data_IF_546408507333
#
_entry.id   IF_546408507333
#
_cell.length_a   1.000
_cell.length_b   1.000
_cell.length_c   1.000
_cell.angle_alpha   90.00
_cell.angle_beta   90.00
_cell.angle_gamma   90.00
#
_symmetry.space_group_name_H-M   'P 1'
#
loop_
_entity.id
_entity.type
_entity.pdbx_description
1 polymer ?
#
# COMPACT_ATOMS: atom_id res chain seq x y z
N UNK A 1 -4.55 24.92 24.71
CA UNK A 1 -5.51 24.52 24.00
C UNK A 1 -4.97 23.70 22.76
N UNK A 2 -4.76 24.39 21.72
CA UNK A 2 -3.99 24.13 20.80
C UNK A 2 -2.99 22.50 20.16
N UNK A 3 -2.08 22.48 21.14
CA UNK A 3 -1.38 21.10 21.38
C UNK A 3 -2.05 19.98 21.84
N UNK A 4 -2.98 20.22 23.10
CA UNK A 4 -3.74 19.06 23.62
C UNK A 4 -5.05 18.73 23.10
N UNK A 5 -5.75 19.61 22.44
CA UNK A 5 -7.22 19.31 20.95
C UNK A 5 -6.18 18.31 19.53
N UNK A 6 -4.66 18.37 19.43
CA UNK A 6 -4.56 17.55 18.34
C UNK A 6 -3.72 16.02 19.28
N UNK A 7 -3.66 15.99 19.79
CA UNK A 7 -3.29 14.65 20.50
C UNK A 7 -4.35 14.22 20.91
N UNK A 8 -5.86 14.59 21.49
CA UNK A 8 -7.34 13.84 21.83
C UNK A 8 -7.50 13.45 20.11
N UNK A 9 -7.27 14.47 18.96
CA UNK A 9 -7.62 14.01 17.84
C UNK A 9 -6.68 12.71 17.02
N UNK A 10 -5.53 12.69 17.47
CA UNK A 10 -4.54 11.93 16.64
C UNK A 10 -4.78 10.16 17.81
N UNK A 11 -5.42 10.30 18.98
CA UNK A 11 -5.68 9.44 19.89
C UNK A 11 -7.13 8.94 19.44
N UNK A 12 -7.78 9.35 19.37
CA UNK A 12 -9.37 9.39 18.38
C UNK A 12 -9.08 8.83 16.70
N UNK A 13 -8.03 9.27 16.08
CA UNK A 13 -7.81 8.45 15.11
C UNK A 13 -7.04 7.15 14.87
N UNK A 14 -6.36 6.98 15.97
CA UNK A 14 -5.68 5.79 15.87
C UNK A 14 -6.55 4.69 16.69
N UNK A 15 -7.41 4.99 17.68
CA UNK A 15 -7.97 4.23 18.16
C UNK A 15 -9.22 3.56 17.30
N UNK A 16 -9.80 4.71 16.33
CA UNK A 16 -10.92 4.37 15.43
C UNK A 16 -10.48 3.55 14.21
N UNK A 17 -9.32 3.41 13.95
CA UNK A 17 -8.23 2.62 12.91
C UNK A 17 -8.58 1.19 13.95
N UNK A 18 -7.84 0.92 14.70
CA UNK A 18 -7.51 0.03 15.59
C UNK A 18 -9.35 -0.80 15.88
N UNK A 19 -10.12 0.18 15.98
CA UNK A 19 -11.33 -0.46 16.08
C UNK A 19 -12.00 -1.18 15.23
N UNK A 20 -11.94 -0.41 14.16
CA UNK A 20 -11.64 -1.04 12.76
C UNK A 20 -11.83 -2.34 12.38
N UNK A 21 -10.01 -1.90 12.31
CA UNK A 21 -9.38 -3.07 11.63
C UNK A 21 -9.90 -4.30 12.50
N UNK A 22 -9.12 -4.46 14.11
CA UNK A 22 -10.25 -5.37 15.17
C UNK A 22 -11.15 -6.15 14.72
N UNK A 23 -12.48 -5.44 14.46
CA UNK A 23 -13.17 -5.91 14.07
C UNK A 23 -13.74 -7.16 12.64
N UNK A 24 -12.67 -6.21 11.69
CA UNK A 24 -12.75 -7.20 10.77
C UNK A 24 -11.39 -8.48 10.70
N UNK A 25 -10.54 -8.48 11.75
CA UNK A 25 -9.65 -9.25 11.62
C UNK A 25 -9.83 -10.62 12.51
N UNK A 26 -10.92 -10.24 13.50
CA UNK A 26 -11.18 -11.19 14.59
C UNK A 26 -12.42 -11.85 14.20
N UNK A 27 -13.42 -11.46 12.59
CA UNK A 27 -14.69 -11.93 12.78
C UNK A 27 -14.23 -12.35 11.32
N UNK A 28 -13.64 -11.83 10.30
CA UNK A 28 -13.28 -12.72 8.97
C UNK A 28 -13.16 -13.95 9.10
N UNK A 29 -13.68 -15.02 8.46
CA UNK A 29 -13.73 -16.14 8.50
C UNK A 29 -12.22 -16.31 7.19
N UNK A 30 -12.04 -18.12 7.63
CA UNK A 30 -11.05 -18.81 6.76
C UNK A 30 -11.80 -20.06 6.49
N UNK A 31 -11.70 -20.09 5.16
CA UNK A 31 -11.87 -21.64 4.62
C UNK A 31 -11.21 -22.20 4.16
N UNK A 32 -10.88 -23.46 3.66
CA UNK A 32 -10.13 -23.56 2.94
C UNK A 32 -10.85 -24.44 1.72
N UNK A 33 -11.85 -24.55 1.63
CA UNK A 33 -12.92 -25.15 0.51
C UNK A 33 -13.74 -24.08 0.11
N UNK A 34 -13.70 -24.30 -1.05
CA UNK A 34 -14.77 -23.58 -1.71
C UNK A 34 -16.24 -23.82 -1.27
N UNK A 35 -17.15 -22.93 -1.11
CA UNK A 35 -17.75 -21.50 -1.80
C UNK A 35 -16.94 -20.76 -0.28
N UNK A 36 -15.57 -19.90 -0.94
CA UNK A 36 -14.76 -18.97 -0.51
C UNK A 36 -15.13 -17.37 -0.15
N UNK A 37 -16.95 -17.70 0.24
CA UNK A 37 -17.21 -16.43 0.31
C UNK A 37 -17.29 -15.31 1.97
N UNK A 38 -16.80 -14.23 1.45
CA UNK A 38 -16.15 -13.56 2.45
C UNK A 38 -14.80 -13.56 2.85
N UNK A 39 -14.31 -15.04 2.76
CA UNK A 39 -12.90 -15.01 2.90
C UNK A 39 -12.13 -13.90 2.31
N UNK A 40 -10.62 -13.67 2.93
CA UNK A 40 -10.14 -12.77 2.44
C UNK A 40 -9.09 -12.91 0.96
N UNK A 41 -8.78 -12.47 -0.19
CA UNK A 41 -8.06 -13.13 -0.84
C UNK A 41 -6.83 -13.65 -0.72
N UNK A 42 -6.60 -15.37 -1.10
CA UNK A 42 -5.01 -16.08 -0.80
C UNK A 42 -4.68 -16.05 0.76
N UNK A 43 -5.17 -15.62 1.67
CA UNK A 43 -5.14 -15.86 3.05
C UNK A 43 -4.65 -16.94 3.42
N UNK A 44 -5.49 -18.18 2.94
CA UNK A 44 -5.00 -19.46 3.70
C UNK A 44 -3.85 -20.40 2.58
N UNK A 45 -3.60 -19.83 1.54
CA UNK A 45 -2.07 -20.20 1.19
C UNK A 45 -1.01 -19.33 1.81
N UNK A 46 -1.34 -18.07 1.84
CA UNK A 46 -0.46 -17.20 2.64
C UNK A 46 -0.19 -17.57 3.82
N UNK A 47 -1.38 -17.86 4.79
CA UNK A 47 -1.28 -18.59 6.03
C UNK A 47 0.01 -19.68 6.27
N UNK A 48 -0.41 -20.67 4.99
CA UNK A 48 0.59 -21.95 5.41
C UNK A 48 2.48 -21.41 5.90
N UNK A 49 2.73 -20.73 5.75
CA UNK A 49 4.41 -19.82 5.71
C UNK A 49 3.98 -19.35 7.09
N UNK A 50 3.76 -18.86 7.52
CA UNK A 50 3.78 -18.40 9.44
C UNK A 50 3.19 -19.81 9.76
N UNK A 51 2.61 -20.52 9.64
CA UNK A 51 2.09 -21.80 10.05
C UNK A 51 3.25 -22.50 10.05
N UNK A 52 3.73 -23.12 8.79
CA UNK A 52 5.17 -23.56 9.08
C UNK A 52 6.35 -23.06 9.89
N UNK A 53 6.55 -21.75 10.42
CA UNK A 53 7.28 -21.03 11.01
C UNK A 53 7.24 -21.59 12.42
N UNK A 54 5.81 -21.43 12.57
CA UNK A 54 5.24 -21.25 13.93
C UNK A 54 5.65 -22.59 14.17
N UNK A 55 5.23 -23.41 13.56
CA UNK A 55 5.59 -25.79 14.00
C UNK A 55 7.40 -25.91 13.80
N UNK A 56 8.08 -25.46 12.96
CA UNK A 56 9.43 -26.01 12.88
C UNK A 56 10.30 -25.38 13.18
N UNK A 57 10.22 -23.99 13.65
CA UNK A 57 11.43 -22.59 13.83
C UNK A 57 12.29 -22.77 13.04
N UNK A 58 11.80 -22.58 12.01
CA UNK A 58 12.60 -22.28 10.56
C UNK A 58 11.50 -21.52 9.65
N UNK A 59 12.45 -20.71 8.63
CA UNK A 59 12.22 -20.18 7.93
C UNK A 59 11.96 -21.36 6.20
N UNK A 60 11.30 -21.46 5.80
CA UNK A 60 10.69 -22.20 5.08
C UNK A 60 11.77 -22.33 3.32
N UNK A 61 12.11 -22.96 2.63
CA UNK A 61 12.56 -23.01 1.50
C UNK A 61 11.43 -22.26 0.54
N UNK A 62 10.60 -22.56 0.42
CA UNK A 62 9.62 -22.56 -0.94
C UNK A 62 9.39 -23.60 -1.24
N UNK A 63 10.07 -25.11 -1.28
CA UNK A 63 10.16 -25.88 -1.95
C UNK A 63 9.93 -26.98 -1.01
N UNK A 64 8.83 -26.90 -0.36
CA UNK A 64 8.38 -27.89 1.14
C UNK A 64 6.99 -28.14 0.49
N UNK A 65 6.49 -29.44 0.63
CA UNK A 65 5.03 -29.79 -0.11
C UNK A 65 4.31 -28.89 0.85
N UNK A 66 4.23 -28.39 2.31
CA UNK A 66 3.77 -27.95 3.45
C UNK A 66 2.95 -26.40 3.34
N UNK A 67 3.92 -25.82 2.17
CA UNK A 67 4.08 -24.66 1.64
C UNK A 67 3.60 -24.27 0.09
N UNK A 68 3.55 -25.10 -0.36
CA UNK A 68 3.31 -25.78 -1.65
C UNK A 68 1.30 -25.25 -2.05
N UNK A 69 1.10 -24.26 -3.02
CA UNK A 69 -0.37 -23.97 -3.00
C UNK A 69 -0.53 -24.96 -4.20
N UNK A 70 -1.76 -25.56 -3.30
CA UNK A 70 -2.36 -27.46 -4.56
C UNK A 70 -2.47 -26.52 -5.78
N UNK A 71 -3.40 -25.56 -6.42
CA UNK A 71 -4.14 -24.82 -7.58
C UNK A 71 -2.55 -24.51 -8.21
N UNK A 72 -1.81 -23.19 -8.06
CA UNK A 72 -0.64 -23.17 -7.99
C UNK A 72 0.46 -23.56 -8.27
N UNK A 73 0.69 -25.01 -7.57
CA UNK A 73 2.07 -25.64 -7.59
C UNK A 73 3.40 -25.04 -7.21
N UNK A 74 3.54 -23.71 -6.56
CA UNK A 74 4.13 -23.13 -5.92
C UNK A 74 4.09 -22.46 -4.57
N UNK A 75 4.60 -21.97 -3.81
CA UNK A 75 4.77 -21.60 -2.61
C UNK A 75 5.08 -19.80 -2.31
N UNK A 76 4.12 -19.41 -1.67
CA UNK A 76 4.66 -17.76 -1.60
C UNK A 76 5.80 -17.88 -0.93
N UNK A 77 6.51 -18.66 -0.49
CA UNK A 77 7.11 -18.60 0.58
C UNK A 77 9.11 -18.33 -0.57
N UNK A 78 8.85 -18.53 -1.24
CA UNK A 78 9.89 -18.11 -2.82
C UNK A 78 10.19 -16.52 -3.43
N UNK A 79 8.77 -15.91 -2.38
CA UNK A 79 9.15 -14.46 -2.88
C UNK A 79 9.37 -13.47 -1.41
N UNK A 80 9.63 -12.63 -1.30
CA UNK A 80 9.29 -11.27 -0.01
C UNK A 80 8.79 -12.36 1.06
N UNK A 81 9.26 -12.77 1.99
CA UNK A 81 8.71 -13.56 3.54
C UNK A 81 8.59 -12.45 4.50
N UNK A 82 9.19 -11.02 4.41
CA UNK A 82 9.54 -10.65 5.80
C UNK A 82 8.25 -10.64 6.87
N UNK A 83 6.84 -10.50 6.20
CA UNK A 83 5.83 -9.86 6.98
C UNK A 83 5.73 -11.59 7.94
N UNK A 84 5.55 -12.83 7.26
CA UNK A 84 5.20 -14.03 7.69
C UNK A 84 6.50 -14.59 8.58
N UNK A 85 7.59 -13.91 8.31
CA UNK A 85 8.52 -14.51 9.10
C UNK A 85 8.20 -13.57 10.72
N UNK A 86 7.91 -12.44 10.62
CA UNK A 86 7.08 -11.37 11.71
C UNK A 86 6.05 -12.57 12.58
N UNK A 87 5.26 -12.82 11.66
CA UNK A 87 3.55 -13.20 12.30
C UNK A 87 4.33 -14.69 12.84
N UNK A 88 5.47 -15.83 11.94
CA UNK A 88 5.04 -16.70 12.50
C UNK A 88 6.07 -16.98 13.82
N UNK A 89 7.28 -16.13 13.63
CA UNK A 89 7.87 -16.52 14.97
C UNK A 89 7.05 -14.98 16.29
N UNK A 90 6.26 -14.35 15.90
CA UNK A 90 4.93 -14.38 17.33
C UNK A 90 4.17 -14.82 17.15
N UNK A 91 3.74 -15.92 16.49
CA UNK A 91 2.50 -17.44 16.44
C UNK A 91 3.50 -18.13 17.46
N UNK A 92 4.90 -18.54 17.16
CA UNK A 92 5.71 -19.54 18.11
C UNK A 92 5.96 -19.53 19.15
N UNK A 93 5.79 -17.94 19.50
CA UNK A 93 6.07 -17.97 20.81
C UNK A 93 4.80 -17.68 21.28
N UNK A 94 3.66 -17.38 21.16
CA UNK A 94 2.26 -17.94 21.71
C UNK A 94 1.69 -18.94 21.70
N UNK A 95 2.51 -20.11 20.62
CA UNK A 95 1.82 -21.01 20.76
C UNK A 95 2.53 -21.73 21.80
N UNK A 96 3.24 -21.26 22.56
CA UNK A 96 4.06 -21.48 24.16
C UNK A 96 2.89 -21.79 25.30
N UNK A 97 1.81 -20.86 24.99
CA UNK A 97 0.59 -20.58 25.69
C UNK A 97 -0.69 -21.13 25.19
N UNK A 98 -0.75 -21.27 24.00
CA UNK A 98 -1.47 -21.92 23.78
C UNK A 98 -2.27 -22.82 22.27
N UNK A 99 -2.42 -23.95 22.50
CA UNK A 99 -3.00 -25.05 21.15
C UNK A 99 -3.69 -24.31 19.98
N UNK A 100 -4.54 -23.19 20.69
CA UNK A 100 -5.82 -23.16 19.78
C UNK A 100 -5.28 -21.94 18.38
N UNK A 101 -5.05 -23.14 17.41
CA UNK A 101 -5.07 -22.35 16.07
C UNK A 101 -5.88 -21.21 15.33
N UNK A 102 -7.15 -21.08 16.06
CA UNK A 102 -7.73 -19.28 16.35
C UNK A 102 -6.67 -18.35 16.98
N UNK A 103 -6.40 -19.23 17.93
CA UNK A 103 -5.75 -17.57 18.92
C UNK A 103 -4.32 -17.59 18.11
N UNK A 104 -3.68 -18.76 17.39
CA UNK A 104 -2.46 -18.20 15.94
C UNK A 104 -2.70 -17.62 14.87
N UNK A 105 -3.93 -17.78 14.48
CA UNK A 105 -4.48 -17.51 13.37
C UNK A 105 -4.63 -15.63 13.63
N UNK A 106 -5.40 -15.14 14.63
CA UNK A 106 -5.65 -14.03 14.84
C UNK A 106 -3.89 -13.02 15.56
N UNK A 107 -3.17 -14.05 15.77
CA UNK A 107 -1.84 -13.71 15.66
C UNK A 107 -1.12 -13.09 15.06
N UNK A 108 -1.50 -13.92 13.83
CA UNK A 108 -0.81 -13.54 12.52
C UNK A 108 -1.84 -12.47 12.06
N UNK A 109 -2.54 -12.43 12.16
CA UNK A 109 -3.68 -11.02 11.51
C UNK A 109 -3.57 -9.72 12.11
N UNK A 110 -3.21 -9.72 13.61
CA UNK A 110 -2.75 -8.93 14.50
C UNK A 110 -1.08 -8.19 13.94
N UNK A 111 -0.41 -9.37 13.76
CA UNK A 111 1.00 -8.29 12.90
C UNK A 111 0.27 -7.44 12.32
N UNK A 112 -0.74 -7.80 10.87
CA UNK A 112 -0.58 -7.06 9.56
C UNK A 112 -1.46 -5.73 10.70
N UNK A 113 -2.55 -5.78 11.20
CA UNK A 113 -2.84 -4.55 12.15
C UNK A 113 -2.14 -3.73 12.79
N UNK A 114 -0.53 -3.84 13.35
CA UNK A 114 -0.18 -3.23 13.78
C UNK A 114 0.70 -2.63 12.81
N UNK A 115 1.32 -3.07 11.63
CA UNK A 115 2.03 -2.22 10.44
C UNK A 115 0.79 -1.48 9.74
N UNK A 116 -0.17 -1.81 9.73
CA UNK A 116 -0.72 -0.66 9.18
C UNK A 116 -1.39 0.77 10.79
N UNK A 117 -1.30 0.38 11.69
CA UNK A 117 -1.03 1.28 12.93
C UNK A 117 -0.33 2.34 12.61
N UNK A 118 1.10 1.48 12.51
CA UNK A 118 2.54 1.95 12.55
C UNK A 118 2.55 3.07 11.11
N UNK A 119 1.98 2.60 9.82
CA UNK A 119 1.31 3.26 8.42
C UNK A 119 0.87 4.45 8.94
N UNK A 120 -0.76 4.56 9.82
CA UNK A 120 -1.46 5.75 10.51
C UNK A 120 -0.68 6.58 10.93
N UNK A 121 0.42 6.38 12.03
CA UNK A 121 1.20 6.88 12.57
C UNK A 121 2.10 7.83 11.68
N UNK A 122 3.13 6.98 10.45
CA UNK A 122 3.49 7.49 9.86
C UNK A 122 3.02 8.60 8.34
N UNK A 123 1.94 8.33 8.12
CA UNK A 123 0.71 8.74 7.53
C UNK A 123 0.80 10.78 8.42
N UNK A 124 0.29 10.63 9.76
CA UNK A 124 0.38 11.34 10.24
C UNK A 124 1.11 12.71 10.48
N UNK A 125 2.56 11.85 10.59
CA UNK A 125 4.17 12.59 10.21
C UNK A 125 3.97 13.29 8.91
N UNK A 126 3.74 12.51 7.73
CA UNK A 126 3.55 13.39 6.30
C UNK A 126 2.44 14.54 6.26
N UNK A 127 1.48 13.99 6.99
CA UNK A 127 0.51 15.30 7.43
C UNK A 127 1.09 16.14 7.86
N UNK A 128 1.75 16.36 8.78
CA UNK A 128 2.29 17.44 9.45
C UNK A 128 3.36 17.88 8.78
N UNK A 129 4.26 17.66 7.86
CA UNK A 129 4.84 18.22 7.00
C UNK A 129 4.47 18.67 5.49
N UNK A 130 3.35 18.37 5.16
CA UNK A 130 2.64 18.79 3.66
C UNK A 130 2.05 19.51 3.91
N UNK A 131 1.17 19.74 5.07
CA UNK A 131 -0.48 20.77 5.34
C UNK A 131 -0.10 21.11 7.16
N UNK A 132 -0.13 22.52 6.25
CA UNK A 132 -0.29 23.57 7.77
C UNK A 132 -1.57 23.38 8.48
N UNK A 133 -2.37 23.66 7.61
CA UNK A 133 -3.84 23.64 8.05
C UNK A 133 -4.58 22.40 8.21
N UNK A 134 -4.41 22.07 9.93
CA UNK A 134 -4.50 20.82 10.52
C UNK A 134 -6.43 20.33 9.89
N UNK A 135 -7.47 21.22 9.20
CA UNK A 135 -8.54 20.66 8.64
C UNK A 135 -7.88 19.49 7.41
N UNK A 136 -6.99 20.42 6.65
CA UNK A 136 -6.56 19.88 5.57
C UNK A 136 -6.01 18.62 5.50
N UNK A 137 -4.84 18.77 6.76
CA UNK A 137 -3.68 17.56 7.22
C UNK A 137 -4.40 16.52 7.86
N UNK A 138 -5.33 16.70 8.87
CA UNK A 138 -6.61 15.22 9.64
C UNK A 138 -6.87 14.98 7.72
N UNK A 139 -7.77 15.70 7.05
CA UNK A 139 -8.35 14.89 5.77
C UNK A 139 -7.71 14.41 5.08
N UNK A 140 -6.42 14.43 4.90
CA UNK A 140 -5.47 13.57 4.46
C UNK A 140 -5.14 12.59 5.32
N UNK A 141 -5.02 12.14 6.34
CA UNK A 141 -4.62 11.36 7.56
C UNK A 141 -5.73 10.37 7.30
N UNK A 142 -6.99 10.57 7.38
CA UNK A 142 -8.51 10.22 7.27
C UNK A 142 -8.56 9.47 5.74
N UNK A 143 -8.01 10.18 4.73
CA UNK A 143 -8.26 9.77 3.17
C UNK A 143 -7.68 8.46 2.86
N UNK A 144 -6.36 8.51 3.43
CA UNK A 144 -5.17 7.43 2.98
C UNK A 144 -5.73 6.08 4.30
N UNK A 145 -6.22 6.72 5.74
CA UNK A 145 -6.10 5.27 6.61
C UNK A 145 -7.55 4.71 6.52
N UNK A 146 -8.11 5.30 6.25
CA UNK A 146 -9.85 5.04 6.25
C UNK A 146 -10.24 4.86 4.96
N UNK A 147 -9.78 4.14 3.98
CA UNK A 147 -10.09 3.92 2.61
C UNK A 147 -10.27 2.75 2.78
N UNK A 148 -11.82 2.39 2.47
CA UNK A 148 -12.10 0.81 2.72
C UNK A 148 -11.01 -0.64 2.65
N UNK A 149 -10.93 -0.52 1.06
CA UNK A 149 -9.76 -1.56 0.62
C UNK A 149 -8.58 -1.36 1.38
N UNK A 150 -7.52 -0.14 2.02
CA UNK A 150 -6.72 -0.06 2.26
C UNK A 150 -6.75 -0.39 3.92
N UNK A 151 -7.77 0.11 4.65
CA UNK A 151 -7.84 -0.73 6.19
C UNK A 151 -8.31 -2.39 6.18
N UNK A 152 -8.90 -3.01 5.24
CA UNK A 152 -9.24 -4.07 4.85
C UNK A 152 -7.56 -5.20 4.48
N UNK A 153 -6.75 -4.32 3.66
CA UNK A 153 -5.36 -4.85 3.84
C UNK A 153 -4.57 -5.03 4.69
N UNK A 154 -5.09 -4.37 6.07
CA UNK A 154 -4.54 -4.58 7.02
C UNK A 154 -4.97 -5.54 8.11
N UNK A 155 -6.05 -6.16 8.00
CA UNK A 155 -6.81 -6.98 8.84
C UNK A 155 -6.60 -8.77 8.22
N UNK A 156 -5.96 -9.43 7.26
CA UNK A 156 -5.53 -10.41 6.88
C UNK A 156 -3.99 -10.35 6.77
N UNK A 157 -3.74 -12.19 6.58
CA UNK A 157 -2.15 -13.18 6.53
C UNK A 157 -2.21 -12.55 5.44
N UNK A 158 -1.19 -11.07 4.91
CA UNK A 158 -0.60 -10.55 3.78
C UNK A 158 0.66 -10.07 3.85
N UNK A 159 1.32 -9.81 2.76
CA UNK A 159 2.17 -9.08 2.42
C UNK A 159 1.71 -6.90 2.37
N UNK A 160 0.73 -7.02 2.15
CA UNK A 160 0.53 -5.76 1.40
C UNK A 160 0.23 -4.78 2.44
N UNK A 161 -0.12 -5.15 3.64
CA UNK A 161 0.38 -4.18 4.86
C UNK A 161 1.57 -3.99 5.21
N UNK A 162 2.38 -4.52 5.59
CA UNK A 162 3.86 -4.40 5.55
C UNK A 162 4.24 -3.02 4.17
N UNK A 163 3.89 -3.48 2.66
CA UNK A 163 4.25 -2.87 1.84
C UNK A 163 3.80 -1.19 1.78
N UNK A 164 2.53 -1.00 2.29
CA UNK A 164 1.55 0.03 2.59
C UNK A 164 2.49 1.02 3.34
N UNK A 165 3.17 0.15 4.99
CA UNK A 165 3.40 0.77 5.82
C UNK A 165 5.11 1.12 5.06
N UNK A 166 6.02 0.66 4.43
CA UNK A 166 6.59 0.48 3.91
C UNK A 166 6.79 2.06 2.74
N UNK A 167 5.95 2.02 1.97
CA UNK A 167 5.36 3.21 0.66
C UNK A 167 5.38 4.47 1.65
N UNK A 168 4.75 4.26 3.13
CA UNK A 168 4.66 5.52 3.65
C UNK A 168 6.09 5.93 4.58
N UNK A 169 6.97 5.23 4.62
CA UNK A 169 8.40 5.32 5.47
C UNK A 169 8.93 6.08 4.47
N UNK A 170 9.21 5.67 2.77
CA UNK A 170 9.85 5.88 2.07
C UNK A 170 8.91 7.59 1.10
N UNK A 171 8.15 8.03 1.21
CA UNK A 171 7.39 9.20 1.40
C UNK A 171 7.48 9.80 2.50
N UNK A 172 7.64 9.72 3.39
CA UNK A 172 7.91 10.91 4.75
C UNK A 172 9.54 10.86 4.42
N UNK A 173 9.99 10.17 4.47
CA UNK A 173 11.70 10.18 3.97
C UNK A 173 12.06 11.16 2.83
N UNK A 174 11.39 11.15 1.28
CA UNK A 174 11.12 11.89 0.60
C UNK A 174 10.84 13.43 0.63
N UNK A 175 9.41 13.29 1.38
CA UNK A 175 9.09 14.56 1.83
C UNK A 175 9.96 15.70 2.74
N UNK A 176 10.67 14.63 3.74
CA UNK A 176 11.84 15.31 4.91
C UNK A 176 13.10 15.70 4.12
N UNK A 177 13.29 14.96 2.94
CA UNK A 177 14.51 15.26 2.10
C UNK A 177 14.75 16.71 1.38
N UNK A 178 13.13 16.79 0.55
CA UNK A 178 13.17 17.83 0.53
C UNK A 178 12.86 19.23 1.13
N UNK A 179 12.32 18.91 2.25
CA UNK A 179 12.04 19.85 3.20
C UNK A 179 13.64 20.57 3.95
N UNK A 180 14.08 19.21 4.71
CA UNK A 180 15.13 19.70 5.46
C UNK A 180 16.29 19.42 4.94
N UNK A 181 16.47 18.54 3.95
CA UNK A 181 17.64 18.57 3.48
C UNK A 181 17.97 16.57 3.74
N UNK A 182 18.97 16.12 3.12
CA UNK A 182 19.76 14.92 3.89
C UNK A 182 20.28 14.96 4.46
N UNK A 183 20.10 14.20 5.90
CA UNK A 183 20.82 13.88 6.86
C UNK A 183 20.68 12.15 7.59
N UNK A 184 21.50 11.65 8.64
CA UNK A 184 21.06 11.12 8.68
C UNK A 184 19.95 9.94 9.26
N UNK A 185 19.16 10.91 9.72
CA UNK A 185 17.90 10.74 10.22
C UNK A 185 17.16 10.49 9.00
N UNK A 186 17.08 11.22 7.85
CA UNK A 186 16.34 11.41 6.94
C UNK A 186 16.74 9.83 6.12
N UNK A 187 17.87 9.88 5.82
CA UNK A 187 18.10 8.66 5.47
C UNK A 187 18.26 6.73 6.01
N UNK A 188 17.99 7.18 7.07
CA UNK A 188 17.87 5.89 8.13
C UNK A 188 15.87 5.57 7.68
N UNK A 189 15.54 6.53 7.59
CA UNK A 189 13.82 6.31 7.63
C UNK A 189 13.62 6.08 5.77
N UNK A 190 14.55 6.59 4.75
CA UNK A 190 14.99 6.00 3.19
C UNK A 190 15.66 4.58 3.35
N UNK A 191 16.47 4.24 4.77
CA UNK A 191 17.25 2.72 4.47
C UNK A 191 15.87 2.14 4.94
N UNK A 192 15.07 2.01 6.35
CA UNK A 192 14.07 1.75 6.76
C UNK A 192 13.13 0.95 5.58
N UNK A 193 12.36 2.41 5.04
CA UNK A 193 11.34 2.27 3.80
C UNK A 193 11.93 0.96 2.89
N UNK A 194 13.05 1.55 2.32
CA UNK A 194 13.81 0.68 1.19
C UNK A 194 13.67 -1.57 1.61
N UNK A 195 14.04 -1.15 2.89
CA UNK A 195 14.21 -2.52 3.40
C UNK A 195 13.01 -3.12 3.69
N UNK A 196 12.02 -2.96 4.11
CA UNK A 196 10.83 -3.22 4.00
C UNK A 196 9.88 -3.83 2.60
N UNK A 197 10.19 -3.20 2.20
CA UNK A 197 9.61 -2.73 0.38
C UNK A 197 10.36 -3.44 0.06
N UNK A 198 11.50 -4.07 -0.21
CA UNK A 198 12.67 -5.13 -0.84
C UNK A 198 12.11 -6.31 -0.32
N UNK A 199 12.19 -6.38 0.71
CA UNK A 199 11.45 -8.16 1.98
C UNK A 199 9.86 -8.06 1.67
N UNK A 200 8.96 -7.12 1.16
CA UNK A 200 7.61 -7.40 0.97
C UNK A 200 7.09 -7.43 -0.09
N UNK A 201 7.04 -6.21 -1.05
CA UNK A 201 6.48 -6.22 -2.36
C UNK A 201 6.98 -6.17 -3.60
N UNK A 202 6.72 -7.17 -4.54
CA UNK A 202 7.70 -6.45 -5.32
C UNK A 202 6.84 -5.15 -6.58
N UNK A 203 5.96 -5.06 -6.81
CA UNK A 203 4.74 -4.02 -7.16
C UNK A 203 5.49 -2.51 -6.66
N UNK A 204 5.79 -2.66 -5.43
CA UNK A 204 6.02 -1.36 -4.73
C UNK A 204 7.77 -0.77 -5.04
N UNK A 205 8.42 -1.41 -6.17
CA UNK A 205 10.21 -1.22 -6.02
C UNK A 205 9.31 0.22 -6.94
N UNK A 206 9.03 0.05 -7.66
CA UNK A 206 9.32 1.26 -7.99
C UNK A 206 9.62 2.77 -7.35
N UNK A 207 9.14 3.02 -6.21
CA UNK A 207 9.36 3.63 -4.67
C UNK A 207 10.88 4.01 -4.23
N UNK A 208 11.53 2.62 -4.99
CA UNK A 208 13.13 1.99 -4.07
C UNK A 208 13.91 3.20 -5.82
N UNK A 209 13.19 3.52 -6.46
CA UNK A 209 13.71 4.03 -7.75
C UNK A 209 13.28 5.30 -7.68
N UNK A 210 11.95 5.47 -7.02
CA UNK A 210 11.87 7.38 -6.64
C UNK A 210 12.83 7.59 -5.71
N UNK A 211 12.97 7.03 -4.88
CA UNK A 211 13.99 7.54 -3.93
C UNK A 211 15.31 7.21 -4.14
N UNK A 212 15.86 6.48 -5.08
CA UNK A 212 17.34 7.11 -5.62
C UNK A 212 17.38 8.28 -6.66
N UNK A 213 16.16 8.39 -7.75
CA UNK A 213 15.90 9.57 -8.74
C UNK A 213 16.36 10.60 -7.52
N UNK A 214 15.11 10.63 -6.40
CA UNK A 214 15.13 11.95 -5.79
C UNK A 214 16.49 12.43 -4.48
N UNK A 215 16.94 11.49 -4.12
CA UNK A 215 18.42 11.16 -3.25
C UNK A 215 19.38 11.73 -4.81
N UNK A 216 19.79 11.14 -5.73
CA UNK A 216 20.68 11.93 -6.83
C UNK A 216 20.86 13.36 -7.13
N UNK A 217 19.01 13.75 -7.02
CA UNK A 217 18.89 14.95 -7.89
C UNK A 217 18.83 15.76 -7.00
N UNK A 218 18.92 15.24 -5.26
CA UNK A 218 19.04 16.48 -4.25
C UNK A 218 20.21 17.07 -4.24
N UNK A 219 21.57 16.51 -4.68
CA UNK A 219 22.83 17.25 -4.79
C UNK A 219 22.95 18.08 -5.68
N UNK A 220 22.01 18.55 -6.92
CA UNK A 220 22.21 19.03 -8.15
C UNK A 220 21.87 20.43 -7.54
N UNK A 221 22.79 21.75 -7.25
CA UNK A 221 22.34 22.60 -7.31
C UNK A 221 22.98 24.06 -8.20
N UNK A 222 22.34 24.86 -8.07
CA UNK A 222 22.10 25.68 -9.13
C UNK A 222 22.95 26.55 -8.39
N UNK A 223 24.00 27.34 -8.89
CA UNK A 223 25.27 28.16 -8.84
C UNK A 223 24.18 29.70 -9.27
N UNK A 224 24.77 30.77 -8.53
CA UNK A 224 24.66 32.11 -8.41
C UNK A 224 25.09 32.69 -9.21
N UNK A 225 25.96 32.72 -9.92
CA UNK A 225 26.99 33.12 -11.15
C UNK A 225 26.34 32.25 -12.40
N UNK A 226 25.00 31.23 -12.26
CA UNK A 226 24.58 30.80 -13.58
C UNK A 226 25.25 29.22 -13.62
N UNK A 227 24.70 28.49 -13.50
CA UNK A 227 24.93 27.41 -14.39
C UNK A 227 24.67 26.04 -12.92
N UNK A 228 24.93 24.77 -12.83
CA UNK A 228 24.93 24.07 -12.14
C UNK A 228 26.05 23.28 -11.52
N UNK A 229 26.13 22.97 -10.44
CA UNK A 229 27.00 22.26 -9.15
C UNK A 229 26.70 20.98 -8.83
N UNK A 230 27.36 20.09 -8.43
CA UNK A 230 27.00 18.65 -7.89
C UNK A 230 28.06 18.63 -6.76
N UNK A 231 27.29 18.49 -5.51
CA UNK A 231 28.28 17.90 -4.34
C UNK A 231 27.94 16.37 -4.22
N UNK A 232 29.42 15.94 -5.15
CA UNK A 232 29.85 14.34 -5.41
C UNK A 232 30.12 13.83 -3.79
N UNK A 233 30.41 14.58 -3.14
CA UNK A 233 30.96 14.54 -1.69
C UNK A 233 30.16 14.05 -0.71
N UNK A 234 29.85 14.79 -0.63
CA UNK A 234 28.01 14.55 -0.20
C UNK A 234 27.14 13.52 -0.65
N UNK A 235 27.21 13.61 -1.59
CA UNK A 235 26.42 12.31 -2.42
C UNK A 235 26.80 11.11 -2.12
N UNK A 236 28.01 10.90 -2.38
CA UNK A 236 28.96 10.19 -1.93
C UNK A 236 28.55 9.29 0.10
N UNK A 237 29.47 10.16 0.56
CA UNK A 237 29.09 10.07 2.11
C UNK A 237 27.61 9.18 2.21
N UNK A 238 26.53 9.75 1.77
CA UNK A 238 24.79 9.60 2.37
C UNK A 238 24.35 8.20 1.43
N UNK A 239 24.93 7.96 0.04
CA UNK A 239 24.73 7.09 -0.43
C UNK A 239 25.08 5.82 0.13
N UNK A 240 26.77 5.90 -0.03
CA UNK A 240 27.30 4.91 0.30
C UNK A 240 26.77 4.60 1.79
N UNK A 241 26.08 5.18 3.28
CA UNK A 241 25.16 4.96 4.23
C UNK A 241 24.27 4.10 4.14
N UNK A 242 22.91 4.78 3.22
CA UNK A 242 21.89 4.47 2.70
C UNK A 242 22.11 3.14 1.79
N UNK A 243 23.43 2.65 1.15
CA UNK A 243 23.59 1.74 0.34
C UNK A 243 23.73 0.12 1.75
N UNK A 244 25.18 0.38 2.37
CA UNK A 244 25.75 -0.23 3.91
C UNK A 244 24.31 -0.55 5.10
N UNK A 245 23.29 0.28 4.83
CA UNK A 245 22.70 -0.13 5.99
C UNK A 245 21.08 -1.02 4.84
N UNK A 246 20.83 -0.53 3.52
CA UNK A 246 19.87 -1.10 2.94
C UNK A 246 20.36 -2.77 2.89
N UNK A 247 22.19 -3.00 2.42
CA UNK A 247 22.78 -4.11 2.07
C UNK A 247 22.81 -5.25 3.19
N UNK A 248 22.70 -4.38 4.27
CA UNK A 248 22.94 -5.19 5.86
C UNK A 248 21.23 -5.50 5.88
N UNK A 249 20.17 -5.20 5.74
CA UNK A 249 19.13 -5.36 5.83
C UNK A 249 18.22 -6.16 5.15
N UNK A 250 18.64 -5.91 3.51
CA UNK A 250 18.49 -6.88 3.03
C UNK A 250 18.68 -8.24 2.15
N UNK A 251 20.39 -8.31 2.48
CA UNK A 251 21.43 -9.48 2.04
C UNK A 251 21.56 -10.30 2.33
N UNK A 252 20.80 -10.89 3.36
CA UNK A 252 20.80 -12.42 4.22
C UNK A 252 19.72 -12.88 3.24
N UNK A 253 18.61 -11.79 3.25
CA UNK A 253 17.95 -12.66 2.13
C UNK A 253 18.01 -13.30 0.77
N UNK A 254 18.51 -12.32 0.08
CA UNK A 254 18.96 -12.65 -1.22
C UNK A 254 20.34 -13.72 -1.18
N UNK A 255 21.28 -13.59 -0.52
CA UNK A 255 22.13 -14.47 0.04
C UNK A 255 21.47 -16.11 0.12
N UNK A 256 21.19 -15.80 1.12
CA UNK A 256 20.00 -17.25 1.24
C UNK A 256 19.40 -17.81 0.26
N UNK A 257 18.21 -17.20 -0.78
CA UNK A 257 17.76 -17.11 -1.55
C UNK A 257 18.78 -17.78 -2.93
N UNK A 258 20.05 -17.19 -2.95
CA UNK A 258 20.72 -17.65 -4.32
C UNK A 258 21.61 -19.16 -3.52
N UNK A 259 21.44 -19.58 -2.66
CA UNK A 259 22.04 -20.70 -2.12
C UNK A 259 21.10 -21.42 -2.25
N UNK A 260 19.91 -21.27 -1.85
CA UNK A 260 18.46 -22.54 -1.68
C UNK A 260 18.14 -22.38 -2.92
N UNK A 261 18.32 -21.72 -3.44
CA UNK A 261 17.45 -21.63 -4.93
C UNK A 261 18.34 -21.80 -6.19
N UNK A 262 19.39 -22.21 -5.84
CA UNK A 262 20.22 -22.57 -6.91
C UNK A 262 20.77 -21.64 -8.32
N UNK A 263 21.08 -20.30 -7.63
CA UNK A 263 21.48 -19.26 -8.27
C UNK A 263 20.64 -18.18 -8.16
N UNK A 264 18.96 -18.41 -8.09
CA UNK A 264 18.00 -17.63 -8.21
C UNK A 264 17.29 -16.67 -7.05
N UNK A 265 18.15 -15.37 -7.49
CA UNK A 265 18.26 -14.37 -6.41
C UNK A 265 16.59 -13.71 -6.04
N UNK A 266 15.92 -14.04 -6.95
CA UNK A 266 14.30 -13.79 -6.72
C UNK A 266 13.43 -14.57 -6.35
N UNK A 267 13.55 -15.91 -6.69
CA UNK A 267 12.82 -16.73 -6.66
C UNK A 267 11.84 -17.34 -7.76
N UNK A 268 11.88 -16.37 -8.87
CA UNK A 268 11.09 -16.29 -9.87
C UNK A 268 11.41 -17.47 -10.97
N UNK A 269 12.26 -17.89 -11.38
CA UNK A 269 12.31 -18.95 -11.82
C UNK A 269 12.24 -20.12 -11.26
N UNK A 270 12.44 -20.46 -10.22
CA UNK A 270 12.01 -21.54 -9.30
C UNK A 270 10.40 -21.83 -9.51
N UNK A 271 9.99 -20.59 -8.67
CA UNK A 271 8.46 -20.44 -8.81
C UNK A 271 8.06 -20.78 -10.05
N UNK A 272 8.31 -20.48 -11.44
CA UNK A 272 7.82 -21.02 -12.95
C UNK A 272 8.29 -22.17 -13.09
N UNK A 273 9.64 -22.86 -12.81
CA UNK A 273 9.37 -24.04 -12.55
C UNK A 273 8.62 -25.32 -11.91
N UNK A 274 8.08 -24.82 -10.64
CA UNK A 274 7.24 -25.56 -9.95
C UNK A 274 5.46 -25.06 -10.30
N UNK A 275 5.25 -24.22 -10.88
CA UNK A 275 3.96 -23.84 -11.57
C UNK A 275 3.98 -24.61 -12.36
N UNK A 276 5.28 -24.84 -13.44
CA UNK A 276 4.81 -25.82 -14.59
C UNK A 276 4.69 -27.47 -14.26
N UNK A 277 5.48 -27.53 -13.43
CA UNK A 277 5.82 -29.24 -12.47
C UNK A 277 4.07 -29.52 -12.41
N UNK A 278 3.47 -28.55 -11.00
CA UNK A 278 2.68 -29.08 -10.12
C UNK A 278 0.94 -28.06 -10.16
N UNK A 279 1.05 -27.15 -10.77
CA UNK A 279 0.14 -26.03 -11.34
C UNK A 279 -1.45 -27.42 -11.77
N UNK A 280 -2.27 -27.20 -11.42
CA UNK A 280 -3.58 -27.59 -12.11
C UNK A 280 -3.90 -26.45 -13.57
N UNK A 281 -4.29 -27.48 -14.55
CA UNK A 281 -3.92 -27.23 -15.77
C UNK A 281 -4.40 -25.87 -16.36
N UNK A 282 -5.41 -25.45 -15.62
CA UNK A 282 -6.41 -24.05 -15.54
C UNK A 282 -5.31 -22.43 -15.42
N UNK A 283 -4.57 -23.02 -14.61
CA UNK A 283 -3.06 -21.85 -13.87
C UNK A 283 -1.68 -22.39 -14.08
N UNK A 284 -1.95 -23.23 -15.13
CA UNK A 284 -0.39 -23.63 -15.33
C UNK A 284 -0.24 -22.59 -16.17
N UNK A 285 1.49 -22.35 -16.08
CA UNK A 285 2.26 -21.17 -17.29
C UNK A 285 2.36 -21.60 -18.73
N UNK A 286 1.98 -23.21 -19.03
CA UNK A 286 2.49 -23.45 -20.55
C UNK A 286 0.85 -23.43 -20.85
N UNK A 287 -0.44 -23.43 -20.48
CA UNK A 287 -1.90 -23.93 -20.88
C UNK A 287 -2.46 -22.49 -20.88
N UNK A 288 -2.29 -21.51 -19.57
CA UNK A 288 -2.60 -20.12 -19.02
C UNK A 288 -2.69 -19.87 -20.43
N UNK A 289 -3.69 -19.09 -21.02
CA UNK A 289 -4.39 -17.95 -21.86
C UNK A 289 -4.28 -16.59 -20.90
N UNK A 290 -3.06 -15.70 -21.84
CA UNK A 290 -3.34 -14.09 -21.47
C UNK A 290 -3.96 -13.60 -22.49
N UNK A 291 -4.02 -12.12 -21.92
CA UNK A 291 -4.71 -11.38 -23.09
C UNK A 291 -3.87 -11.37 -23.95
N UNK A 292 -2.40 -10.95 -24.17
CA UNK A 292 -1.17 -10.85 -24.77
C UNK A 292 -1.10 -12.32 -25.64
N UNK A 293 -0.78 -13.47 -24.95
CA UNK A 293 -1.00 -14.82 -26.03
C UNK A 293 -2.36 -14.87 -26.71
N UNK A 294 -3.50 -14.57 -26.42
CA UNK A 294 -4.90 -14.48 -27.41
C UNK A 294 -5.00 -13.00 -28.70
N UNK A 295 -3.55 -12.53 -28.60
CA UNK A 295 -3.48 -11.29 -29.60
C UNK A 295 -4.38 -9.99 -28.88
N UNK A 296 -4.81 -10.21 -28.37
CA UNK A 296 -5.51 -9.08 -27.88
C UNK A 296 -4.39 -7.33 -27.76
N UNK A 297 -5.11 -6.55 -27.79
CA UNK A 297 -4.46 -5.43 -27.58
C UNK A 297 -4.84 -5.32 -25.81
N UNK A 298 -4.21 -4.03 -25.40
CA UNK A 298 -4.15 -3.70 -24.15
C UNK A 298 -5.28 -3.00 -24.37
N UNK A 299 -5.85 -1.89 -25.49
CA UNK A 299 -7.49 -1.35 -25.41
C UNK A 299 -8.43 -2.50 -25.52
N UNK A 300 -8.48 -3.68 -26.33
CA UNK A 300 -9.42 -4.47 -26.32
C UNK A 300 -9.49 -5.14 -24.47
N UNK A 301 -8.68 -5.22 -24.35
CA UNK A 301 -8.93 -5.87 -22.58
C UNK A 301 -9.84 -4.90 -22.24
N UNK A 302 -9.37 -3.63 -22.17
CA UNK A 302 -10.23 -2.38 -21.35
C UNK A 302 -11.45 -2.71 -22.00
N UNK A 303 -11.49 -2.61 -23.02
CA UNK A 303 -13.27 -2.57 -23.80
C UNK A 303 -14.02 -4.41 -22.97
N UNK A 304 -13.38 -4.76 -23.00
CA UNK A 304 -13.72 -6.11 -23.10
C UNK A 304 -14.45 -6.77 -21.39
N UNK A 305 -13.24 -6.62 -20.58
CA UNK A 305 -13.40 -7.24 -19.63
C UNK A 305 -12.65 -6.61 -18.41
N UNK A 306 -11.50 -6.04 -18.60
CA UNK A 306 -11.14 -5.52 -17.81
C UNK A 306 -11.52 -3.60 -17.33
N UNK A 307 -12.13 -3.46 -16.39
CA UNK A 307 -13.21 -2.60 -16.55
C UNK A 307 -12.89 -1.55 -15.64
N UNK A 308 -12.63 -0.10 -15.86
CA UNK A 308 -12.33 1.04 -14.94
C UNK A 308 -13.03 0.87 -13.98
N UNK A 309 -14.61 0.80 -13.57
CA UNK A 309 -15.33 0.84 -13.06
C UNK A 309 -15.02 -0.35 -11.94
N UNK A 310 -14.77 -1.67 -12.09
CA UNK A 310 -14.29 -2.88 -11.58
C UNK A 310 -12.85 -2.24 -10.70
N UNK A 311 -12.20 -1.84 -10.94
CA UNK A 311 -10.45 -1.14 -10.55
C UNK A 311 -11.26 -0.04 -9.69
N UNK A 312 -12.02 0.76 -9.69
CA UNK A 312 -12.42 1.44 -8.66
C UNK A 312 -13.10 1.16 -8.10
N UNK A 313 -14.02 0.24 -8.20
CA UNK A 313 -15.08 -0.39 -6.81
C UNK A 313 -14.32 -1.12 -6.24
N UNK A 314 -13.42 -1.77 -6.38
CA UNK A 314 -12.53 -2.37 -5.48
C UNK A 314 -11.07 -1.95 -5.02
N UNK A 315 -10.62 -0.67 -5.57
CA UNK A 315 -10.14 0.11 -4.95
C UNK A 315 -10.64 0.74 -3.71
N UNK A 316 -12.31 0.98 -3.71
CA UNK A 316 -12.46 1.95 -2.52
C UNK A 316 -13.03 1.10 -1.67
N UNK A 317 -13.12 -0.25 -1.66
CA UNK A 317 -13.60 -0.89 -1.20
C UNK A 317 -14.21 -2.42 -1.84
N UNK A 318 -13.65 -3.68 -1.89
CA UNK A 318 -14.42 -5.39 -1.86
C UNK A 318 -13.69 -5.90 -1.30
N UNK A 319 -14.50 -6.27 0.06
CA UNK A 319 -13.93 -6.83 0.75
C UNK A 319 -14.26 -8.57 0.63
N UNK A 320 -13.19 -9.34 1.33
CA UNK A 320 -13.25 -10.62 1.05
C UNK A 320 -13.01 -10.98 -0.37
N UNK A 321 -12.80 -12.36 -1.19
CA UNK A 321 -12.20 -12.73 -2.18
C UNK A 321 -13.17 -11.75 -3.68
N UNK A 322 -13.59 -10.31 -3.04
CA UNK A 322 -14.03 -9.69 -4.33
C UNK A 322 -15.37 -9.79 -4.08
N UNK A 323 -16.57 -10.54 -3.06
CA UNK A 323 -17.39 -11.23 -2.61
C UNK A 323 -18.35 -9.90 -1.93
N UNK A 324 -17.58 -9.15 -0.94
CA UNK A 324 -18.55 -8.14 -0.54
C UNK A 324 -18.18 -6.90 -0.87
N UNK A 325 -19.37 -5.53 -1.71
CA UNK A 325 -19.07 -4.98 -2.40
C UNK A 325 -19.68 -4.01 -1.66
N UNK A 326 -19.57 -2.35 -1.34
CA UNK A 326 -20.57 -1.16 -0.59
C UNK A 326 -21.60 -0.92 -1.75
N UNK A 327 -22.27 -0.12 -0.97
CA UNK A 327 -23.42 0.69 -1.76
C UNK A 327 -23.11 1.18 -3.01
N UNK A 328 -24.05 1.43 -3.84
CA UNK A 328 -24.01 2.43 -4.84
C UNK A 328 -23.83 3.69 -4.77
N UNK A 329 -24.03 4.26 -3.82
CA UNK A 329 -23.98 5.16 -3.08
C UNK A 329 -22.61 5.51 -2.54
N UNK A 330 -21.84 4.82 -2.07
CA UNK A 330 -20.60 4.98 -1.31
C UNK A 330 -19.70 4.90 -2.46
N UNK A 331 -19.79 4.11 -3.80
CA UNK A 331 -18.86 4.29 -4.46
C UNK A 331 -19.47 5.98 -5.68
N UNK A 332 -20.71 6.42 -5.23
CA UNK A 332 -20.95 7.45 -5.86
C UNK A 332 -20.21 8.41 -5.55
N UNK A 333 -20.26 8.95 -3.79
CA UNK A 333 -19.49 9.73 -3.38
C UNK A 333 -18.41 9.85 -3.13
N UNK A 334 -17.19 8.48 -3.19
CA UNK A 334 -16.20 8.33 -3.84
C UNK A 334 -15.54 9.06 -4.55
N UNK A 335 -16.60 8.77 -6.11
CA UNK A 335 -16.09 9.70 -7.39
C UNK A 335 -16.56 10.76 -7.05
N UNK A 336 -17.33 11.51 -6.76
CA UNK A 336 -17.66 13.19 -6.17
C UNK A 336 -16.07 13.24 -5.18
N UNK A 337 -15.45 12.91 -4.50
CA UNK A 337 -14.53 13.32 -3.23
C UNK A 337 -13.26 13.12 -4.58
N UNK A 338 -12.64 12.52 -5.21
CA UNK A 338 -11.61 12.29 -6.13
C UNK A 338 -11.77 13.67 -7.57
N UNK A 339 -12.97 13.42 -8.12
CA UNK A 339 -13.60 14.39 -8.87
C UNK A 339 -13.50 15.72 -8.27
N UNK A 340 -13.44 16.16 -6.96
CA UNK A 340 -13.42 17.30 -6.98
C UNK A 340 -11.88 17.12 -6.49
N UNK A 341 -10.87 16.53 -6.13
CA UNK A 341 -9.75 16.90 -6.04
C UNK A 341 -8.73 16.83 -7.32
N UNK A 342 -9.34 16.27 -7.66
CA UNK A 342 -8.76 16.40 -9.28
C UNK A 342 -8.96 17.63 -10.07
N UNK A 343 -10.33 18.20 -10.24
CA UNK A 343 -10.83 19.90 -10.60
C UNK A 343 -10.09 20.56 -9.45
N UNK A 344 -9.63 20.54 -8.26
CA UNK A 344 -8.96 21.34 -7.99
C UNK A 344 -7.56 21.27 -7.83
N UNK A 345 -6.97 20.36 -7.96
CA UNK A 345 -5.62 20.15 -8.29
C UNK A 345 -4.83 20.70 -9.99
N UNK A 346 -5.92 20.52 -10.82
CA UNK A 346 -5.69 21.19 -12.30
C UNK A 346 -6.34 22.45 -12.18
N UNK A 347 -7.07 23.01 -11.60
CA UNK A 347 -7.15 24.88 -11.57
C UNK A 347 -6.17 25.35 -10.77
N UNK A 348 -5.40 24.21 -9.80
CA UNK A 348 -4.51 24.60 -8.86
C UNK A 348 -3.01 25.28 -10.20
N UNK A 349 -2.75 24.12 -11.00
CA UNK A 349 -1.83 24.34 -12.09
C UNK A 349 -2.09 24.90 -13.01
N UNK A 350 -3.28 25.32 -13.67
CA UNK A 350 -3.37 26.33 -14.27
C UNK A 350 -3.27 27.89 -13.69
N UNK A 351 -3.74 27.98 -13.09
CA UNK A 351 -3.55 29.56 -11.95
C UNK A 351 -1.84 29.49 -11.25
N UNK A 352 -1.46 28.74 -11.02
CA UNK A 352 0.09 28.50 -10.55
C UNK A 352 1.13 29.16 -11.46
N UNK A 353 0.89 28.57 -12.64
CA UNK A 353 1.80 29.01 -14.00
C UNK A 353 2.00 30.08 -14.13
N UNK A 354 1.13 30.98 -13.92
CA UNK A 354 0.81 32.28 -13.76
C UNK A 354 1.08 33.18 -13.00
N UNK A 355 1.30 32.76 -11.67
CA UNK A 355 1.97 33.77 -10.66
C UNK A 355 3.20 33.20 -9.69
N UNK A 356 4.20 32.29 -9.83
CA UNK A 356 5.15 31.73 -9.47
C UNK A 356 5.78 31.23 -10.14
N UNK A 357 7.02 31.13 -10.64
CA UNK A 357 8.62 30.23 -10.40
C UNK A 357 8.76 29.25 -10.23
N UNK A 358 7.94 27.68 -10.47
CA UNK A 358 8.46 26.81 -9.56
C UNK A 358 9.64 26.12 -9.56
N UNK A 359 10.33 26.31 -8.47
CA UNK A 359 12.17 26.07 -8.19
C UNK A 359 12.32 24.38 -8.99
N UNK A 360 13.82 24.19 -9.74
CA UNK A 360 13.65 22.90 -9.85
C UNK A 360 13.57 21.40 -8.67
N UNK A 361 13.72 21.56 -8.37
CA UNK A 361 13.99 21.25 -6.87
C UNK A 361 12.09 20.54 -6.51
N UNK A 362 11.23 21.70 -6.99
CA UNK A 362 9.68 21.03 -6.39
C UNK A 362 9.08 20.45 -7.86
N UNK A 363 9.80 21.16 -8.83
CA UNK A 363 9.64 20.35 -10.07
C UNK A 363 9.79 18.47 -10.20
N UNK A 364 11.02 18.37 -9.01
CA UNK A 364 11.61 16.55 -9.42
C UNK A 364 10.80 16.20 -7.70
N UNK A 365 10.47 16.90 -7.01
CA UNK A 365 9.43 16.28 -6.02
C UNK A 365 8.20 15.66 -6.86
N UNK A 366 7.50 16.82 -7.46
CA UNK A 366 6.08 15.94 -8.11
C UNK A 366 6.24 15.21 -9.43
N UNK A 367 7.28 15.58 -9.52
CA UNK A 367 7.91 14.29 -10.55
C UNK A 367 7.88 12.80 -9.99
N UNK A 368 8.60 12.70 -9.11
CA UNK A 368 8.80 11.94 -8.45
C UNK A 368 7.27 11.39 -7.96
N UNK A 369 6.35 12.02 -7.31
CA UNK A 369 5.12 11.90 -5.85
C UNK A 369 4.24 11.34 -7.56
N UNK A 370 4.62 11.80 -8.79
CA UNK A 370 3.69 11.08 -9.70
C UNK A 370 4.14 10.05 -10.36
N UNK A 371 5.55 9.84 -10.54
CA UNK A 371 6.03 8.70 -10.65
C UNK A 371 5.85 7.10 -9.60
N UNK A 372 5.60 8.07 -8.60
CA UNK A 372 5.25 6.50 -7.19
C UNK A 372 3.50 6.23 -7.60
N UNK A 373 2.58 7.30 -8.26
CA UNK A 373 1.42 7.03 -8.32
C UNK A 373 1.45 5.85 -9.99
N UNK A 374 2.39 6.55 -10.76
CA UNK A 374 2.16 5.74 -12.40
C UNK A 374 2.81 4.34 -12.36
N UNK A 375 3.45 4.14 -11.23
CA UNK A 375 4.21 3.08 -11.42
C UNK A 375 3.39 1.67 -10.99
N UNK A 376 2.69 1.87 -9.97
CA UNK A 376 1.76 0.86 -9.42
C UNK A 376 0.92 0.69 -10.21
N UNK A 377 0.15 1.65 -11.12
CA UNK A 377 -1.44 1.49 -12.40
C UNK A 377 -0.23 0.98 -13.09
N UNK A 378 1.04 1.22 -13.72
CA UNK A 378 1.41 0.40 -14.90
C UNK A 378 1.55 -1.21 -14.85
N UNK A 379 2.46 -1.17 -13.63
CA UNK A 379 2.85 -2.87 -13.31
C UNK A 379 1.49 -3.22 -13.37
N UNK A 380 0.37 -2.95 -12.52
CA UNK A 380 -1.07 -3.79 -12.26
C UNK A 380 -1.15 -3.91 -13.99
N UNK A 381 -1.70 -2.83 -14.87
CA UNK A 381 -2.08 -2.76 -16.05
C UNK A 381 -1.08 -3.86 -16.75
N UNK A 382 -0.20 -3.97 -16.68
CA UNK A 382 1.59 -4.74 -17.56
C UNK A 382 1.14 -6.54 -16.75
N UNK A 383 0.69 -6.31 -15.65
CA UNK A 383 0.20 -7.85 -15.10
C UNK A 383 -0.79 -8.51 -15.58
N UNK A 384 -1.83 -7.49 -15.10
CA UNK A 384 -3.44 -8.55 -15.92
C UNK A 384 -3.42 -8.39 -17.32
N UNK A 385 -2.63 -8.08 -18.23
CA UNK A 385 -1.98 -7.86 -19.78
C UNK A 385 -1.37 -8.88 -20.08
N UNK A 386 -0.02 -9.45 -19.63
CA UNK A 386 1.04 -10.71 -19.64
C UNK A 386 0.78 -11.88 -19.19
N UNK A 387 -0.13 -12.00 -17.66
CA UNK A 387 0.59 -12.68 -16.49
C UNK A 387 -0.89 -13.50 -16.70
N UNK A 388 -1.38 -12.29 -15.99
CA UNK A 388 -3.11 -12.91 -15.17
C UNK A 388 -3.86 -12.03 -14.92
N UNK A 389 -5.35 -12.22 -15.92
CA UNK A 389 -5.94 -10.97 -15.22
C UNK A 389 -6.42 -11.04 -13.98
N UNK A 390 -6.55 -9.76 -13.41
CA UNK A 390 -7.12 -9.60 -12.47
C UNK A 390 -7.43 -8.04 -12.46
N UNK A 391 -8.99 -8.20 -12.15
CA UNK A 391 -9.40 -6.38 -12.20
C UNK A 391 -9.67 -6.23 -10.63
N UNK A 392 -8.33 -6.43 -10.18
CA UNK A 392 -8.24 -5.80 -8.44
C UNK A 392 -7.25 -4.13 -8.41
N UNK A 393 -8.37 -3.93 -7.34
CA UNK A 393 -7.74 -2.28 -7.08
C UNK A 393 -7.06 -2.21 -6.45
N UNK A 394 -6.78 -3.50 -5.54
CA UNK A 394 -5.92 -3.42 -4.45
C UNK A 394 -4.63 -3.13 -4.72
N UNK A 395 -3.96 -3.98 -6.03
CA UNK A 395 -2.72 -3.89 -6.41
C UNK A 395 -2.32 -1.65 -7.04
N UNK A 396 -3.45 -1.01 -6.96
CA UNK A 396 -3.16 0.16 -6.58
C UNK A 396 -2.62 0.95 -5.51
N UNK A 397 -3.06 0.03 -4.32
CA UNK A 397 -2.93 0.87 -2.89
C UNK A 397 -1.19 1.14 -2.35
N UNK A 398 -0.28 1.03 -3.47
CA UNK A 398 1.09 1.64 -3.00
C UNK A 398 0.58 3.08 -3.16
N UNK A 399 0.19 3.53 -4.70
CA UNK A 399 0.23 4.69 -5.26
C UNK A 399 -1.28 5.68 -4.13
N UNK A 400 -1.54 5.19 -2.74
CA UNK A 400 -2.56 5.63 -2.00
C UNK A 400 -1.74 6.50 -1.59
N UNK A 401 -1.00 7.04 -1.06
CA UNK A 401 -0.08 8.31 -0.45
C UNK A 401 -0.08 9.00 -1.31
N UNK A 402 0.56 9.16 -2.36
CA UNK A 402 0.76 9.92 -3.21
C UNK A 402 -0.09 10.77 -3.45
N UNK A 403 -1.75 9.97 -4.25
CA UNK A 403 -2.55 9.97 -4.41
C UNK A 403 -3.58 10.96 -3.90
N UNK A 404 -3.47 10.58 -2.57
CA UNK A 404 -4.70 11.16 -1.61
C UNK A 404 -3.56 12.27 -1.15
N UNK A 405 -2.59 12.92 -1.35
CA UNK A 405 -2.10 14.16 -0.87
C UNK A 405 -2.14 15.07 -2.13
N UNK A 406 -2.60 14.35 -3.87
CA UNK A 406 -3.18 15.48 -4.57
C UNK A 406 -4.38 15.53 -4.68
N UNK A 407 -5.12 15.04 -3.85
CA UNK A 407 -6.89 15.27 -4.07
C UNK A 407 -6.81 15.96 -2.96
N UNK A 408 -6.58 15.68 -1.57
CA UNK A 408 -6.45 16.66 -0.58
C UNK A 408 -5.76 18.18 -0.99
N UNK A 409 -4.83 17.90 -1.68
CA UNK A 409 -4.21 19.68 -1.88
C UNK A 409 -4.91 19.81 -3.09
N UNK A 410 -5.89 19.23 -3.84
CA UNK A 410 -6.95 19.82 -5.03
C UNK A 410 -8.14 20.01 -4.21
N UNK A 411 -8.40 19.75 -2.96
CA UNK A 411 -9.66 20.32 -2.21
C UNK A 411 -9.31 21.60 -1.59
N UNK A 412 -8.24 21.45 -1.10
CA UNK A 412 -7.40 22.64 -0.15
C UNK A 412 -7.32 23.51 -1.28
N UNK A 413 -7.22 23.66 -2.92
CA UNK A 413 -7.26 24.90 -3.35
C UNK A 413 -8.34 25.30 -4.06
N UNK A 414 -9.31 24.27 -4.20
CA UNK A 414 -10.43 24.88 -4.16
C UNK A 414 -11.43 25.17 -2.99
N UNK A 415 -11.26 25.41 -2.16
CA UNK A 415 -11.32 26.16 -1.29
C UNK A 415 -11.09 27.53 -0.76
N UNK A 416 -9.54 27.75 -1.59
CA UNK A 416 -8.76 29.05 -1.65
C UNK A 416 -9.13 29.64 -3.53
N UNK A 417 -9.77 29.62 -3.76
CA UNK A 417 -10.42 29.88 -5.32
C UNK A 417 -11.27 31.47 -4.87
N UNK A 418 -11.19 32.40 -5.49
CA UNK A 418 -11.73 33.74 -5.23
C UNK A 418 -12.73 33.60 -6.43
N UNK A 419 -13.79 33.83 -6.35
CA UNK A 419 -14.60 34.49 -7.72
C UNK A 419 -15.08 35.73 -7.56
N UNK A 420 -14.55 36.71 -8.51
CA UNK A 420 -14.88 38.34 -8.39
C UNK A 420 -14.37 39.04 -7.11
N UNK A 421 -13.45 38.42 -6.98
CA UNK A 421 -12.50 39.08 -5.62
C UNK A 421 -12.79 38.18 -4.16
N UNK A 422 -14.02 37.66 -4.05
CA UNK A 422 -14.25 37.23 -2.70
C UNK A 422 -14.05 35.50 -2.49
N UNK A 423 -13.76 35.68 -1.97
CA UNK A 423 -13.36 33.90 -1.26
C UNK A 423 -14.56 32.93 -0.50
N UNK A 424 -14.62 31.89 -0.76
CA UNK A 424 -15.90 31.22 -0.19
C UNK A 424 -15.60 31.52 1.22
N UNK A 425 -16.74 31.57 1.78
CA UNK A 425 -17.14 31.95 3.18
C UNK A 425 -16.60 30.62 4.14
N UNK A 426 -15.77 31.02 5.34
CA UNK A 426 -15.43 29.91 5.88
C UNK A 426 -16.65 28.48 6.61
N UNK A 427 -17.61 28.68 6.74
CA UNK A 427 -18.45 28.15 6.83
C UNK A 427 -18.61 27.22 5.64
N UNK A 428 -19.04 27.81 4.45
CA UNK A 428 -19.22 26.34 2.88
C UNK A 428 -17.75 25.85 3.03
N UNK A 429 -16.78 26.29 3.36
CA UNK A 429 -15.31 25.62 3.30
C UNK A 429 -15.49 24.35 4.20
N UNK A 430 -15.96 24.83 5.85
CA UNK A 430 -16.06 24.00 6.86
C UNK A 430 -17.11 22.75 6.02
N UNK A 431 -18.13 22.96 5.72
CA UNK A 431 -19.11 22.74 5.25
C UNK A 431 -18.53 21.02 4.43
N UNK A 432 -17.81 21.53 3.38
CA UNK A 432 -17.17 20.57 2.38
C UNK A 432 -16.01 19.33 3.22
N UNK A 433 -15.68 20.41 4.04
CA UNK A 433 -14.42 19.47 4.66
C UNK A 433 -15.49 18.48 5.31
N UNK A 434 -16.41 18.35 6.07
CA UNK A 434 -17.24 17.31 6.85
C UNK A 434 -17.85 16.97 6.06
N UNK A 435 -18.41 17.15 4.88
CA UNK A 435 -19.02 15.78 3.79
C UNK A 435 -17.78 15.37 3.44
N UNK A 436 -16.54 15.70 2.84
CA UNK A 436 -15.65 14.85 2.70
C UNK A 436 -15.19 13.38 3.67
N UNK A 437 -15.10 13.84 5.11
CA UNK A 437 -14.89 13.11 6.12
C UNK A 437 -16.39 12.29 6.46
N UNK A 438 -17.07 12.82 6.38
CA UNK A 438 -18.75 12.06 6.26
C UNK A 438 -18.36 10.81 4.87
N UNK A 439 -18.00 10.89 3.68
CA UNK A 439 -17.92 10.18 2.74
C UNK A 439 -16.74 8.88 3.39
N UNK A 440 -15.44 10.13 3.84
CA UNK A 440 -14.30 8.59 4.67
C UNK A 440 -15.16 7.62 5.71
N UNK A 441 -15.22 8.41 6.76
CA UNK A 441 -15.68 7.76 8.04
C UNK A 441 -16.84 6.94 8.14
N UNK A 442 -17.89 7.44 7.16
CA UNK A 442 -19.28 6.63 6.96
C UNK A 442 -19.26 5.64 5.66
N UNK A 443 -18.24 5.88 4.79
CA UNK A 443 -17.99 4.75 3.68
C UNK A 443 -17.09 3.72 3.97
N UNK A 444 -16.29 3.97 5.34
CA UNK A 444 -15.66 2.50 6.43
C UNK A 444 -16.39 1.96 7.34
N UNK A 445 -17.12 2.85 8.09
CA UNK A 445 -18.42 2.15 8.60
C UNK A 445 -19.37 1.66 7.85
N UNK A 446 -19.54 2.17 6.91
CA UNK A 446 -20.93 1.22 6.09
C UNK A 446 -19.90 -0.15 5.54
N UNK A 447 -18.67 -0.26 5.33
CA UNK A 447 -18.14 -1.60 4.41
C UNK A 447 -17.79 -2.14 5.80
N UNK A 448 -17.89 -1.80 6.70
CA UNK A 448 -17.46 -2.91 7.90
C UNK A 448 -18.60 -3.47 8.50
N UNK A 449 -19.07 -2.01 9.35
CA UNK A 449 -20.51 -2.92 9.92
C UNK A 449 -22.44 -3.17 9.43
N UNK A 450 -21.81 -2.56 8.30
CA UNK A 450 -23.56 -2.87 7.40
C UNK A 450 -23.21 -3.62 6.41
N UNK A 451 -22.20 -4.21 5.86
CA UNK A 451 -21.43 -4.85 4.31
C UNK A 451 -20.91 -6.19 4.99
N UNK A 452 -20.00 -6.10 5.84
CA UNK A 452 -18.81 -7.55 6.10
C UNK A 452 -19.09 -8.09 6.97
N UNK A 453 -19.51 -7.40 8.48
CA UNK A 453 -20.13 -7.76 9.71
C UNK A 453 -21.00 -8.63 9.44
N UNK A 454 -22.38 -8.58 8.70
CA UNK A 454 -23.62 -9.65 8.55
C UNK A 454 -22.86 -10.93 7.95
N UNK A 455 -22.61 -10.60 7.20
CA UNK A 455 -21.50 -11.33 6.43
C UNK A 455 -20.76 -12.51 7.35
N UNK A 456 -19.57 -11.96 7.73
CA UNK A 456 -19.02 -12.73 9.03
C UNK A 456 -19.59 -13.44 10.17
N UNK A 457 -20.60 -12.74 10.31
CA UNK A 457 -21.31 -13.63 11.89
C UNK A 457 -22.44 -14.95 11.14
N UNK A 458 -22.75 -14.34 9.51
CA UNK A 458 -22.88 -15.58 8.62
C UNK A 458 -22.79 -16.82 8.81
N UNK A 459 -21.29 -16.73 7.94
CA UNK A 459 -20.68 -17.22 7.67
C UNK A 459 -19.48 -18.37 8.46
N UNK A 460 -19.07 -17.25 9.96
CA UNK A 460 -18.67 -18.24 10.94
C UNK A 460 -16.70 -18.00 10.80
N UNK A 461 -16.40 -18.36 11.63
CA UNK A 461 -15.08 -19.08 11.74
C UNK A 461 -15.09 -20.14 11.51
N UNK A 462 -14.85 -21.22 10.38
CA UNK A 462 -14.28 -22.56 9.80
C UNK A 462 -13.16 -22.62 9.44
N UNK A 463 -12.36 -22.95 10.78
CA UNK A 463 -10.69 -23.67 10.40
C UNK A 463 -11.31 -25.10 10.56
N UNK A 464 -10.90 -25.84 9.41
CA UNK A 464 -10.98 -27.09 9.13
C UNK A 464 -10.09 -27.43 7.57
#
# INVERSE_FOLDING_TARGET
>A
MQKKSEKIILTLYLLGFLALALTIALLQPLANTPPLFGNPPDEHARYLIPQFICKYGRIPTGLEEEVRIPAYGFSYALYNVFPYIVQGYIMRFVSLFTESEIALLYTARLVNVTFGLLMAVVVYFIGKRVFQDARFRWLFCFAVTYLPEGLFMHTYVNTDSCCMLSTAMMVYALVCVYRDGINVRNSLWMSGGIILCALSYYNAYGYIVSCILLFVMFFLQKKESGGYSYDWKKMLKYGCFIAAVVLIGIGWWFIRSYIVLDGDLLGLATREKMAIQYAVESVNPLTMQTYHSMGYTVFEMFRERYTLSGLFHSFVGAFGSMSIYGSIWLYRAYKVFFAAGIVGALLYLIRYKKRRKISGREWFFHINMLYCIFMPVFLTIYYAYTTDYQNQGRYLLPALIPLMYYMTKGIQKLSEISFRGRTFPRWLVNAGIAVCFLIIIGGTIEMVYVRALPVYLETGLVLE
#
